data_IF_723331579485
#
_entry.id   IF_723331579485
#
_cell.length_a   1.000
_cell.length_b   1.000
_cell.length_c   1.000
_cell.angle_alpha   90.00
_cell.angle_beta   90.00
_cell.angle_gamma   90.00
#
_symmetry.space_group_name_H-M   'P 1'
#
loop_
_entity.id
_entity.type
_entity.pdbx_description
1 polymer ?
#
# COMPACT_ATOMS: atom_id res chain seq x y z
N UNK A 1 -34.16 -0.29 -39.37
CA UNK A 1 -33.27 -0.40 -37.70
C UNK A 1 -33.77 -1.17 -37.34
N UNK A 2 -33.01 -2.05 -37.10
CA UNK A 2 -33.52 -2.93 -35.91
C UNK A 2 -33.06 -3.20 -34.39
N UNK A 3 -33.65 -3.41 -33.98
CA UNK A 3 -34.05 -3.71 -32.30
C UNK A 3 -33.18 -4.79 -31.81
N UNK A 4 -32.20 -5.19 -32.78
CA UNK A 4 -31.08 -6.36 -32.47
C UNK A 4 -30.18 -5.74 -31.99
N UNK A 5 -29.55 -4.09 -32.48
CA UNK A 5 -28.41 -3.85 -32.49
C UNK A 5 -28.27 -2.92 -31.36
N UNK A 6 -29.38 -2.53 -31.28
CA UNK A 6 -29.76 -1.56 -29.09
C UNK A 6 -29.45 -1.84 -28.37
N UNK A 7 -30.21 -3.05 -28.31
CA UNK A 7 -29.85 -4.58 -27.09
C UNK A 7 -28.45 -4.74 -27.08
N UNK A 8 -27.64 -5.43 -27.85
CA UNK A 8 -26.56 -5.85 -27.23
C UNK A 8 -25.26 -4.41 -27.74
N UNK A 9 -25.84 -3.47 -28.25
CA UNK A 9 -25.42 -2.07 -27.44
C UNK A 9 -25.36 -1.82 -25.90
N UNK A 10 -26.59 -2.53 -24.93
CA UNK A 10 -27.50 -1.62 -23.57
C UNK A 10 -26.93 -3.03 -22.77
N UNK A 11 -26.69 -4.10 -23.62
CA UNK A 11 -26.24 -5.30 -22.57
C UNK A 11 -24.69 -5.20 -22.24
N UNK A 12 -23.77 -4.64 -23.63
CA UNK A 12 -22.54 -4.60 -22.94
C UNK A 12 -22.07 -3.03 -22.42
N UNK A 13 -23.07 -2.50 -22.47
CA UNK A 13 -23.02 -0.91 -22.02
C UNK A 13 -23.60 -1.49 -20.31
N UNK A 14 -24.27 -2.42 -20.15
CA UNK A 14 -24.81 -2.93 -18.39
C UNK A 14 -23.94 -3.68 -17.86
N UNK A 15 -23.34 -4.88 -19.20
CA UNK A 15 -22.03 -5.61 -18.45
C UNK A 15 -20.77 -4.07 -18.22
N UNK A 16 -19.96 -3.72 -19.13
CA UNK A 16 -19.22 -2.60 -18.59
C UNK A 16 -19.62 -1.28 -17.40
N UNK A 17 -21.05 -1.14 -17.21
CA UNK A 17 -20.95 -0.39 -16.18
C UNK A 17 -21.20 -1.37 -15.14
N UNK A 18 -21.70 -2.92 -14.73
CA UNK A 18 -22.05 -3.73 -13.93
C UNK A 18 -20.19 -4.01 -13.36
N UNK A 19 -19.67 -4.34 -14.55
CA UNK A 19 -17.71 -4.55 -14.39
C UNK A 19 -17.14 -2.52 -13.61
N UNK A 20 -17.80 -2.28 -13.44
CA UNK A 20 -17.41 -0.49 -13.25
C UNK A 20 -17.49 -0.48 -11.48
N UNK A 21 -18.20 -1.21 -11.45
CA UNK A 21 -19.38 -1.57 -9.85
C UNK A 21 -19.05 -2.68 -9.04
N UNK A 22 -18.14 -3.60 -9.49
CA UNK A 22 -17.91 -5.26 -8.70
C UNK A 22 -16.67 -4.54 -7.89
N UNK A 23 -17.20 -5.04 -6.72
CA UNK A 23 -15.95 -4.96 -6.01
C UNK A 23 -14.77 -5.57 -6.23
N UNK A 24 -13.89 -5.00 -5.88
CA UNK A 24 -12.52 -5.57 -6.58
C UNK A 24 -11.06 -5.27 -6.15
N UNK A 25 -9.69 -5.83 -6.14
CA UNK A 25 -8.85 -5.65 -5.09
C UNK A 25 -8.02 -4.75 -6.72
N UNK A 26 -7.34 -3.86 -6.65
CA UNK A 26 -6.07 -3.29 -7.37
C UNK A 26 -4.74 -3.66 -7.13
N UNK A 27 -4.06 -4.01 -7.45
CA UNK A 27 -2.56 -4.32 -6.67
C UNK A 27 -1.60 -3.86 -8.06
N UNK A 28 -0.68 -3.20 -7.18
CA UNK A 28 0.51 -2.55 -7.96
C UNK A 28 1.66 -3.31 -8.09
N UNK A 29 2.25 -3.73 -9.27
CA UNK A 29 3.44 -4.76 -8.65
C UNK A 29 4.83 -4.48 -9.53
N UNK A 30 5.79 -4.54 -8.85
CA UNK A 30 7.54 -4.38 -9.73
C UNK A 30 7.67 -5.03 -10.95
N UNK A 31 6.47 -5.64 -11.89
CA UNK A 31 7.20 -6.57 -12.47
C UNK A 31 8.41 -7.51 -11.77
N UNK A 32 9.14 -8.36 -13.04
CA UNK A 32 9.72 -9.16 -13.22
C UNK A 32 10.39 -8.94 -14.16
N UNK A 33 12.04 -9.57 -13.76
CA UNK A 33 13.02 -9.26 -15.03
C UNK A 33 14.38 -10.41 -14.58
N UNK A 34 14.28 -11.68 -15.34
CA UNK A 34 15.13 -12.85 -15.06
C UNK A 34 16.33 -12.71 -16.39
N UNK A 35 17.38 -12.39 -16.42
CA UNK A 35 18.42 -12.46 -17.39
C UNK A 35 18.66 -14.05 -17.49
N UNK A 36 18.56 -14.75 -19.09
CA UNK A 36 18.71 -15.92 -19.02
C UNK A 36 17.54 -16.73 -19.99
N UNK A 37 17.59 -18.22 -19.87
CA UNK A 37 17.21 -19.14 -21.22
C UNK A 37 15.72 -19.35 -20.95
N UNK A 38 14.91 -19.07 -19.86
CA UNK A 38 13.31 -19.27 -19.56
C UNK A 38 12.98 -18.76 -18.42
N UNK A 39 12.32 -17.26 -18.87
CA UNK A 39 11.54 -16.91 -17.33
C UNK A 39 10.84 -15.26 -18.39
N UNK A 40 9.74 -15.64 -17.31
CA UNK A 40 8.44 -14.59 -17.83
C UNK A 40 8.90 -12.88 -17.82
N UNK A 41 8.90 -12.24 -18.69
CA UNK A 41 9.33 -10.71 -18.83
C UNK A 41 7.84 -10.49 -18.68
N UNK A 42 7.65 -9.80 -17.10
CA UNK A 42 6.73 -8.89 -16.96
C UNK A 42 6.90 -8.10 -16.30
N UNK A 43 6.14 -6.57 -17.09
CA UNK A 43 6.74 -5.28 -16.97
C UNK A 43 5.78 -5.02 -15.22
N UNK A 44 5.63 -3.87 -14.81
CA UNK A 44 5.62 -3.24 -13.80
C UNK A 44 3.89 -2.67 -14.23
N UNK A 45 2.97 -3.25 -13.45
CA UNK A 45 1.93 -3.23 -13.90
C UNK A 45 0.76 -2.89 -12.89
N UNK A 46 -0.47 -2.63 -13.43
CA UNK A 46 -1.87 -2.75 -12.37
C UNK A 46 -2.43 -3.22 -12.90
N UNK A 47 -2.85 -4.27 -12.03
CA UNK A 47 -4.27 -5.26 -12.21
C UNK A 47 -4.98 -4.92 -10.82
N UNK A 48 -6.23 -5.88 -11.63
CA UNK A 48 -7.59 -5.55 -11.18
C UNK A 48 -7.44 -7.23 -10.71
N UNK A 49 -8.27 -7.38 -9.92
CA UNK A 49 -8.87 -8.75 -9.30
C UNK A 49 -9.95 -8.66 -8.97
N UNK A 50 -11.22 -9.49 -8.95
CA UNK A 50 -12.45 -9.67 -8.71
C UNK A 50 -12.15 -10.09 -6.78
N UNK A 51 -13.46 -9.97 -6.19
CA UNK A 51 -13.07 -10.22 -4.80
C UNK A 51 -12.97 -11.92 -4.49
N UNK A 52 -13.28 -12.95 -5.66
CA UNK A 52 -12.86 -14.06 -5.06
C UNK A 52 -11.48 -14.37 -5.40
N UNK A 53 -10.51 -13.37 -6.14
CA UNK A 53 -9.02 -13.42 -6.00
C UNK A 53 -8.86 -13.73 -7.85
N UNK A 54 -9.82 -14.57 -8.59
CA UNK A 54 -9.56 -15.23 -9.84
C UNK A 54 -9.42 -14.17 -11.07
N UNK A 55 -8.75 -14.71 -12.12
CA UNK A 55 -8.98 -13.66 -13.22
C UNK A 55 -8.30 -12.66 -13.05
N UNK A 56 -6.97 -12.26 -12.75
CA UNK A 56 -6.84 -11.02 -12.90
C UNK A 56 -6.30 -9.96 -14.59
N UNK A 57 -6.99 -9.17 -14.76
CA UNK A 57 -7.05 -8.58 -15.58
C UNK A 57 -5.74 -7.39 -15.61
N UNK A 58 -5.09 -6.92 -16.49
CA UNK A 58 -3.75 -5.97 -16.80
C UNK A 58 -4.78 -4.77 -17.03
N UNK A 59 -4.78 -3.80 -15.91
CA UNK A 59 -5.43 -2.14 -15.99
C UNK A 59 -4.63 -1.54 -17.29
N UNK A 60 -3.24 -1.26 -16.38
CA UNK A 60 -2.06 -0.48 -17.18
C UNK A 60 -0.50 -1.25 -16.76
N UNK A 61 0.24 -0.65 -17.71
CA UNK A 61 2.10 -1.27 -17.54
C UNK A 61 2.78 -0.14 -18.06
N UNK A 62 3.61 -0.14 -17.13
CA UNK A 62 4.77 0.73 -17.23
C UNK A 62 6.19 0.55 -17.07
N UNK A 63 6.55 0.53 -18.63
CA UNK A 63 7.95 0.22 -19.08
C UNK A 63 9.02 1.20 -19.11
N UNK A 64 10.45 0.94 -19.07
CA UNK A 64 11.29 2.06 -19.50
C UNK A 64 11.29 2.15 -21.60
N UNK A 65 11.31 3.27 -21.29
CA UNK A 65 11.22 3.94 -22.69
C UNK A 65 12.70 3.53 -23.49
N UNK A 66 13.02 2.07 -24.32
CA UNK A 66 14.26 2.64 -25.15
C UNK A 66 15.24 1.20 -25.41
N UNK A 67 14.18 -0.09 -24.97
CA UNK A 67 15.19 -1.72 -25.72
C UNK A 67 13.72 -2.23 -25.91
N UNK A 68 14.47 -3.36 -26.90
CA UNK A 68 13.82 -4.00 -27.79
C UNK A 68 13.03 -4.83 -26.60
N UNK A 69 13.64 -4.92 -25.58
CA UNK A 69 13.46 -5.97 -23.79
C UNK A 69 12.28 -4.79 -23.32
N UNK A 70 10.62 -5.16 -22.98
CA UNK A 70 10.48 -4.47 -22.11
C UNK A 70 10.77 -4.14 -20.43
N UNK A 71 11.71 -4.04 -20.31
CA UNK A 71 11.73 -4.30 -18.51
C UNK A 71 11.07 -3.89 -18.03
N UNK A 72 10.83 -3.95 -16.14
CA UNK A 72 9.89 -3.39 -15.61
C UNK A 72 11.22 -2.48 -14.92
N UNK A 73 9.93 -1.17 -15.23
CA UNK A 73 10.49 0.15 -14.14
C UNK A 73 10.93 -0.42 -12.52
N UNK A 74 10.07 -1.08 -11.73
CA UNK A 74 9.77 -1.16 -10.56
C UNK A 74 9.03 -0.22 -10.37
N UNK A 75 7.95 0.01 -8.60
CA UNK A 75 7.02 0.52 -8.35
C UNK A 75 7.35 0.37 -7.08
N UNK A 76 6.81 1.06 -5.73
CA UNK A 76 6.90 1.68 -4.66
C UNK A 76 5.86 1.70 -3.58
N UNK A 77 4.62 2.40 -4.29
CA UNK A 77 3.66 2.71 -3.51
C UNK A 77 2.09 2.94 -4.16
N UNK A 78 1.18 2.26 -4.02
CA UNK A 78 -0.32 2.66 -4.54
C UNK A 78 -0.77 3.59 -3.44
N UNK A 79 -1.77 4.27 -4.15
CA UNK A 79 -3.07 4.79 -3.49
C UNK A 79 -4.21 5.10 -4.64
N UNK A 80 -5.55 5.06 -3.85
CA UNK A 80 -6.97 5.50 -4.60
C UNK A 80 -7.54 6.28 -4.18
N UNK A 81 -8.16 6.95 -4.98
CA UNK A 81 -9.32 8.47 -4.30
C UNK A 81 -10.54 7.65 -4.78
N UNK A 82 -11.33 7.48 -3.85
CA UNK A 82 -12.91 6.92 -4.20
C UNK A 82 -13.66 8.19 -4.98
N UNK A 83 -13.33 9.26 -4.55
CA UNK A 83 -14.45 10.55 -4.97
C UNK A 83 -13.99 11.08 -6.54
N UNK A 84 -12.50 10.64 -6.54
CA UNK A 84 -12.40 10.94 -8.10
C UNK A 84 -12.22 10.19 -9.23
N UNK A 85 -12.10 8.50 -8.61
CA UNK A 85 -12.08 7.78 -9.40
C UNK A 85 -10.50 7.51 -9.80
N UNK A 86 -9.73 7.72 -9.10
CA UNK A 86 -8.08 7.78 -9.63
C UNK A 86 -7.41 7.03 -9.00
N UNK A 87 -6.40 6.19 -9.54
CA UNK A 87 -5.41 5.55 -9.41
C UNK A 87 -3.75 6.54 -9.13
N UNK A 88 -3.36 6.11 -8.46
CA UNK A 88 -1.70 6.47 -8.16
C UNK A 88 -0.73 6.04 -7.93
N UNK A 89 0.26 5.44 -9.17
CA UNK A 89 1.20 5.04 -8.79
C UNK A 89 2.33 5.19 -8.55
N UNK A 90 3.27 5.18 -7.48
CA UNK A 90 4.44 5.76 -8.09
C UNK A 90 5.59 4.52 -8.02
N UNK A 91 5.98 4.84 -9.28
CA UNK A 91 6.49 3.91 -10.43
C UNK A 91 8.32 4.51 -10.02
N UNK A 92 9.33 3.66 -10.77
CA UNK A 92 10.81 4.24 -10.67
C UNK A 92 10.84 5.32 -11.70
N UNK A 93 10.16 5.40 -12.51
CA UNK A 93 9.89 7.03 -13.66
C UNK A 93 9.27 8.06 -13.16
N UNK A 94 8.68 7.90 -11.54
CA UNK A 94 8.09 9.08 -11.36
C UNK A 94 6.34 8.22 -10.70
N UNK A 95 5.43 9.36 -10.40
CA UNK A 95 4.11 8.95 -10.05
C UNK A 95 3.34 9.61 -10.72
N UNK A 96 2.98 8.12 -11.48
CA UNK A 96 1.35 8.15 -12.64
C UNK A 96 -0.20 7.99 -11.74
N UNK A 97 -0.47 8.87 -12.10
CA UNK A 97 -2.17 8.76 -12.12
C UNK A 97 -2.59 8.13 -13.49
N UNK A 98 -3.86 7.65 -13.29
CA UNK A 98 -4.51 6.53 -14.12
C UNK A 98 -6.29 6.79 -13.37
N UNK A 99 -7.36 6.37 -14.61
CA UNK A 99 -8.32 6.31 -13.82
C UNK A 99 -8.65 4.40 -13.25
N UNK A 100 -9.69 4.33 -12.81
CA UNK A 100 -9.74 3.09 -12.37
C UNK A 100 -9.64 1.85 -13.32
N UNK A 101 -10.56 2.16 -14.78
CA UNK A 101 -9.89 1.28 -15.59
C UNK A 101 -8.25 1.55 -16.22
N UNK A 102 -7.37 1.71 -15.95
CA UNK A 102 -6.26 1.90 -16.45
C UNK A 102 -5.68 3.12 -17.20
N UNK A 103 -7.18 3.64 -18.04
CA UNK A 103 -6.98 4.83 -18.90
C UNK A 103 -6.68 6.19 -18.31
N UNK A 104 -6.32 6.93 -19.42
CA UNK A 104 -6.19 8.41 -18.86
C UNK A 104 -4.76 8.33 -18.07
N UNK A 105 -3.93 7.49 -18.42
CA UNK A 105 -2.61 7.66 -18.33
C UNK A 105 -1.22 9.09 -17.79
N UNK A 106 -1.22 9.80 -17.10
CA UNK A 106 -0.51 11.23 -16.60
C UNK A 106 0.33 11.22 -16.06
N UNK A 107 1.53 11.25 -16.28
CA UNK A 107 2.56 11.61 -15.17
C UNK A 107 2.78 12.97 -14.61
N UNK A 108 2.33 12.61 -13.05
CA UNK A 108 2.18 13.70 -12.52
C UNK A 108 3.18 14.06 -11.47
N UNK A 109 3.75 13.55 -11.37
CA UNK A 109 5.56 13.55 -10.67
C UNK A 109 6.69 12.79 -11.35
N UNK A 110 7.51 13.63 -12.08
CA UNK A 110 8.37 13.38 -13.02
C UNK A 110 9.90 13.39 -13.06
N UNK A 111 10.56 14.39 -11.63
CA UNK A 111 11.65 15.08 -11.72
C UNK A 111 12.54 13.63 -10.81
N UNK A 112 13.77 13.70 -10.81
CA UNK A 112 14.97 12.89 -10.01
C UNK A 112 14.24 12.44 -8.99
N UNK A 113 13.59 13.49 -8.44
CA UNK A 113 13.32 13.30 -6.75
C UNK A 113 12.02 12.05 -6.54
N UNK A 114 11.30 12.05 -7.57
CA UNK A 114 10.16 11.62 -7.65
C UNK A 114 10.00 9.53 -7.66
N UNK A 115 11.16 9.45 -8.20
CA UNK A 115 11.78 7.98 -8.53
C UNK A 115 11.72 6.69 -7.38
N UNK A 116 11.65 7.48 -5.98
CA UNK A 116 11.15 6.44 -5.10
C UNK A 116 10.40 6.55 -3.98
N UNK A 117 9.40 6.37 -4.27
CA UNK A 117 8.34 7.35 -3.00
C UNK A 117 7.72 6.15 -2.24
N UNK A 118 8.28 5.81 -1.40
CA UNK A 118 8.06 4.93 -0.55
C UNK A 118 6.48 5.03 -0.01
N UNK A 119 5.91 6.18 0.61
CA UNK A 119 4.87 6.33 1.11
C UNK A 119 4.76 7.62 0.43
N UNK A 120 2.83 6.78 0.24
CA UNK A 120 1.91 7.96 -0.79
C UNK A 120 0.72 7.59 -0.52
N UNK A 121 -0.23 8.45 -0.35
CA UNK A 121 -1.82 8.46 0.29
C UNK A 121 -2.48 9.94 -0.29
N UNK A 122 -3.86 9.74 -0.63
CA UNK A 122 -4.66 10.82 -0.76
C UNK A 122 -4.99 11.56 -0.10
N UNK A 123 -5.13 12.92 -0.09
CA UNK A 123 -6.07 13.71 1.13
C UNK A 123 -7.41 13.68 0.11
N UNK A 124 -8.82 13.44 0.53
CA UNK A 124 -9.94 13.32 -0.45
C UNK A 124 -10.51 14.94 -0.29
N UNK A 125 -10.47 15.42 0.83
CA UNK A 125 -11.20 17.02 1.05
C UNK A 125 -10.40 18.21 0.51
N UNK A 126 -9.10 17.57 0.92
CA UNK A 126 -8.12 18.59 -0.08
C UNK A 126 -7.75 18.35 -2.02
N UNK A 127 -8.12 17.16 -2.07
CA UNK A 127 -7.72 16.69 -3.57
C UNK A 127 -6.20 16.95 -3.33
N UNK A 128 -5.51 15.94 -2.94
CA UNK A 128 -3.97 16.07 -2.93
C UNK A 128 -3.44 15.16 -2.71
N UNK A 129 -2.45 14.91 -3.32
CA UNK A 129 -1.37 13.59 -2.95
C UNK A 129 -0.52 14.09 -1.67
N UNK A 130 -0.11 13.43 -0.76
CA UNK A 130 0.92 13.14 0.36
C UNK A 130 1.61 12.17 -0.13
N UNK A 131 3.07 12.54 -0.25
CA UNK A 131 4.06 11.69 -0.28
C UNK A 131 5.32 11.99 0.13
N UNK A 132 6.17 10.97 0.24
CA UNK A 132 7.56 10.92 1.03
C UNK A 132 8.86 10.82 -0.01
N UNK A 133 9.22 11.81 -0.03
CA UNK A 133 10.45 12.32 -0.77
C UNK A 133 11.95 11.81 -0.20
N UNK A 134 12.73 10.69 -0.40
CA UNK A 134 13.64 10.01 0.60
C UNK A 134 14.96 10.96 -0.34
N UNK A 135 14.81 11.58 -1.19
CA UNK A 135 15.70 12.47 -1.63
C UNK A 135 16.11 13.91 -0.58
N UNK A 136 15.10 14.40 -0.85
CA UNK A 136 15.18 15.50 0.23
C UNK A 136 14.91 14.99 1.74
N UNK A 137 14.80 13.93 2.71
CA UNK A 137 14.30 13.41 3.68
C UNK A 137 13.21 14.27 4.12
N UNK A 138 12.19 14.48 3.46
CA UNK A 138 11.03 15.18 3.60
C UNK A 138 9.23 14.48 3.28
N UNK A 139 8.37 15.24 4.11
CA UNK A 139 6.93 14.77 3.52
C UNK A 139 6.66 16.07 2.56
N UNK A 140 6.06 15.94 1.07
CA UNK A 140 5.67 16.81 0.57
C UNK A 140 3.97 16.72 0.47
N UNK A 141 3.25 17.53 -0.37
CA UNK A 141 1.93 17.67 -0.79
C UNK A 141 1.71 18.32 -2.36
N UNK A 142 1.07 17.91 -3.26
CA UNK A 142 1.06 18.46 -3.90
C UNK A 142 -0.98 18.31 -4.54
N UNK A 143 -1.14 18.69 -5.81
CA UNK A 143 -2.35 18.88 -6.41
C UNK A 143 -2.77 17.60 -6.75
N UNK A 144 -3.80 16.35 -6.99
CA UNK A 144 -3.47 15.87 -7.93
C UNK A 144 -3.49 15.12 -9.34
N UNK A 145 -3.04 16.59 -9.85
CA UNK A 145 -2.69 16.45 -11.09
C UNK A 145 -0.83 16.85 -11.42
N UNK A 146 -0.36 16.82 -9.42
CA UNK A 146 0.94 17.43 -9.57
C UNK A 146 1.66 18.92 -9.81
N UNK A 147 0.46 19.86 -9.36
CA UNK A 147 0.88 21.04 -9.52
C UNK A 147 0.83 21.80 -7.87
N UNK A 148 1.14 22.59 -7.76
CA UNK A 148 0.97 23.49 -6.49
C UNK A 148 1.97 21.98 -5.18
N UNK A 149 3.27 21.94 -5.37
CA UNK A 149 3.70 21.08 -4.72
C UNK A 149 4.43 21.91 -3.73
N UNK A 150 4.31 21.60 -2.20
CA UNK A 150 4.66 21.95 -1.22
C UNK A 150 5.35 21.42 -0.04
N UNK A 151 6.15 21.30 0.47
CA UNK A 151 6.94 20.80 1.51
C UNK A 151 5.96 20.90 3.03
N UNK A 152 5.50 19.60 3.55
CA UNK A 152 4.85 19.25 4.21
C UNK A 152 5.53 19.32 5.90
N UNK A 153 6.59 18.54 5.94
CA UNK A 153 7.49 18.77 6.77
C UNK A 153 9.17 18.22 6.16
N UNK A 154 10.08 18.35 6.50
CA UNK A 154 11.13 18.06 6.93
C UNK A 154 11.35 16.56 7.64
N UNK A 155 11.84 15.19 7.84
CA UNK A 155 11.35 14.19 8.24
C UNK A 155 12.55 14.11 9.14
N UNK A 156 14.08 14.42 8.70
CA UNK A 156 15.17 14.33 9.29
C UNK A 156 15.45 14.91 10.71
N UNK A 157 14.86 16.73 10.67
CA UNK A 157 14.96 17.21 11.85
C UNK A 157 16.27 17.01 13.09
N UNK A 158 17.45 16.62 12.29
CA UNK A 158 18.76 16.17 12.43
C UNK A 158 19.11 14.58 13.18
N UNK A 159 17.95 13.67 12.61
CA UNK A 159 18.03 12.46 12.82
C UNK A 159 18.18 11.91 11.55
N UNK A 160 18.33 10.93 11.17
CA UNK A 160 18.66 9.80 10.79
C UNK A 160 17.86 8.85 9.98
N UNK A 161 16.29 9.16 10.48
CA UNK A 161 14.85 8.76 9.78
C UNK A 161 14.53 9.67 8.76
N UNK A 162 13.79 8.21 7.72
CA UNK A 162 13.14 8.65 6.37
C UNK A 162 11.90 8.06 6.61
N UNK A 163 10.61 9.21 6.24
CA UNK A 163 9.24 8.17 5.64
C UNK A 163 8.97 7.07 5.02
N UNK A 164 8.52 5.91 5.46
CA UNK A 164 8.45 4.91 4.93
C UNK A 164 6.98 4.67 4.54
N UNK A 165 6.02 4.92 4.89
CA UNK A 165 4.31 4.85 4.75
C UNK A 165 4.06 6.44 5.47
N UNK A 166 2.89 6.66 4.66
CA UNK A 166 1.96 7.94 5.32
C UNK A 166 0.38 7.23 4.91
N UNK A 167 -0.13 8.31 6.16
CA UNK A 167 -1.68 8.30 5.97
C UNK A 167 -2.36 9.61 6.49
N UNK A 168 -3.30 10.08 5.95
CA UNK A 168 -3.82 11.46 6.89
C UNK A 168 -4.93 11.14 7.27
N UNK A 169 -5.55 11.98 8.00
CA UNK A 169 -6.81 12.32 9.34
C UNK A 169 -6.90 13.44 8.85
N UNK A 170 -7.70 13.96 7.56
CA UNK A 170 -8.06 15.14 7.39
C UNK A 170 -9.19 15.73 8.37
N UNK A 171 -10.04 14.50 8.74
CA UNK A 171 -11.21 15.12 9.63
C UNK A 171 -10.80 15.73 10.87
N UNK A 172 -9.30 15.36 11.63
CA UNK A 172 -8.87 16.02 12.88
C UNK A 172 -7.74 16.69 12.55
N UNK A 173 -7.00 17.07 11.21
CA UNK A 173 -6.34 17.33 10.84
C UNK A 173 -4.94 17.10 11.46
N UNK A 174 -4.73 15.81 11.02
CA UNK A 174 -3.12 15.47 11.54
C UNK A 174 -2.79 14.20 9.88
N UNK A 175 -1.40 13.89 9.95
CA UNK A 175 -0.57 13.41 9.31
C UNK A 175 0.07 12.16 9.96
N UNK A 176 0.34 11.19 9.50
CA UNK A 176 1.24 10.03 10.45
C UNK A 176 1.78 9.48 9.45
N UNK A 177 3.09 9.02 10.39
CA UNK A 177 4.05 8.20 9.25
C UNK A 177 4.66 7.34 10.16
N UNK A 178 4.82 5.99 9.52
CA UNK A 178 6.03 5.05 9.60
C UNK A 178 7.57 5.49 9.10
N UNK A 179 8.68 5.47 10.41
CA UNK A 179 10.01 6.51 10.03
C UNK A 179 10.84 5.24 9.80
N UNK A 180 12.02 4.69 9.62
CA UNK A 180 12.98 3.94 9.24
C UNK A 180 14.26 4.94 9.78
N UNK A 181 15.10 4.16 10.14
CA UNK A 181 16.34 4.65 10.52
C UNK A 181 17.53 4.81 8.99
N UNK A 182 17.95 5.43 8.51
CA UNK A 182 18.83 5.16 7.72
C UNK A 182 20.26 4.54 7.97
N UNK A 183 20.56 4.41 8.76
CA UNK A 183 21.78 3.75 9.53
C UNK A 183 21.78 2.33 10.45
N UNK A 184 20.51 2.28 10.79
CA UNK A 184 19.90 1.17 11.71
C UNK A 184 18.69 0.58 11.13
N UNK A 185 18.21 -0.30 10.56
CA UNK A 185 16.72 -0.82 10.03
C UNK A 185 16.05 -1.16 10.86
N UNK A 186 17.21 -2.04 12.23
CA UNK A 186 16.46 -2.10 13.47
C UNK A 186 15.85 -1.32 14.30
N UNK A 187 15.87 0.15 13.81
CA UNK A 187 15.21 1.21 14.15
C UNK A 187 14.01 1.80 13.55
N UNK A 188 12.70 1.48 13.86
CA UNK A 188 11.76 2.24 13.53
C UNK A 188 11.05 2.88 14.65
N UNK A 189 10.20 4.01 14.07
CA UNK A 189 9.31 4.95 14.55
C UNK A 189 7.53 5.15 14.57
N UNK A 190 6.90 5.31 15.22
CA UNK A 190 5.90 5.93 14.28
C UNK A 190 5.62 7.54 15.00
N UNK A 191 5.14 8.46 13.73
CA UNK A 191 4.92 9.93 13.90
C UNK A 191 3.63 10.10 13.78
N UNK A 192 3.30 11.30 14.31
CA UNK A 192 2.73 12.17 13.44
C UNK A 192 2.24 14.10 14.10
N UNK A 193 1.73 14.90 13.18
CA UNK A 193 1.74 15.88 12.75
C UNK A 193 1.08 16.53 12.65
N UNK A 194 0.61 17.81 12.66
CA UNK A 194 -0.48 18.50 11.48
C UNK A 194 -0.14 18.39 10.49
N UNK A 195 -1.49 18.45 9.62
CA UNK A 195 -1.37 18.18 8.22
C UNK A 195 -1.14 19.33 7.60
N UNK A 196 -1.60 20.42 8.11
CA UNK A 196 -0.91 21.71 7.32
C UNK A 196 0.42 22.16 7.73
N UNK A 197 1.30 20.94 8.35
CA UNK A 197 2.98 21.50 8.16
C UNK A 197 3.62 22.32 9.63
N UNK A 198 2.50 23.00 10.46
CA UNK A 198 2.93 23.48 11.48
C UNK A 198 2.92 22.45 12.65
N UNK A 199 3.70 23.15 13.77
CA UNK A 199 4.19 22.53 15.36
C UNK A 199 5.43 21.82 15.03
N UNK A 200 5.48 20.70 15.92
CA UNK A 200 6.90 19.55 16.08
C UNK A 200 5.86 18.40 15.63
N UNK A 201 6.58 17.66 15.15
CA UNK A 201 6.35 16.38 15.27
C UNK A 201 6.32 15.51 16.35
N UNK A 202 5.33 14.79 16.81
CA UNK A 202 4.89 13.85 17.76
C UNK A 202 5.51 12.86 17.68
N UNK A 203 6.26 11.76 18.55
CA UNK A 203 6.09 10.53 18.27
C UNK A 203 5.27 10.03 19.13
N UNK A 204 4.91 8.85 18.43
CA UNK A 204 3.74 7.76 19.23
C UNK A 204 4.11 6.43 19.45
N UNK A 205 5.08 5.77 18.52
CA UNK A 205 6.01 4.77 18.69
C UNK A 205 6.94 4.81 18.90
N UNK A 206 7.84 4.39 19.34
CA UNK A 206 9.72 4.60 19.55
C UNK A 206 9.82 2.82 19.21
N UNK A 207 11.39 2.63 19.16
CA UNK A 207 12.21 1.76 19.26
C UNK A 207 11.53 0.42 19.31
N UNK A 208 10.41 0.56 17.54
CA UNK A 208 10.26 -0.64 16.92
C UNK A 208 11.67 -1.76 15.96
N UNK A 209 11.73 -2.66 16.73
CA UNK A 209 13.11 -3.65 16.18
C UNK A 209 12.39 -4.41 14.77
N UNK A 210 12.03 -3.33 13.23
CA UNK A 210 11.79 -4.06 12.49
C UNK A 210 11.65 -2.67 11.79
N UNK A 211 11.37 -2.83 10.11
CA UNK A 211 11.28 -1.90 9.10
C UNK A 211 9.51 -1.90 9.14
N UNK A 212 8.92 -0.44 9.52
CA UNK A 212 8.27 -0.26 9.27
C UNK A 212 7.58 0.32 8.08
N UNK A 213 6.72 -0.33 7.77
CA UNK A 213 5.99 0.22 6.47
C UNK A 213 4.52 1.07 6.39
N UNK A 214 3.77 0.59 5.04
CA UNK A 214 2.32 1.15 4.85
C UNK A 214 1.45 1.13 6.30
N UNK A 215 1.13 2.41 6.33
CA UNK A 215 -0.19 2.71 7.39
C UNK A 215 -1.41 2.90 6.84
N UNK A 216 -2.54 2.64 8.02
CA UNK A 216 -3.76 2.75 7.33
C UNK A 216 -4.78 3.30 8.45
N UNK A 217 -5.51 4.27 8.50
CA UNK A 217 -6.59 4.55 9.23
C UNK A 217 -7.99 3.74 9.00
N UNK A 218 -8.60 3.04 9.87
CA UNK A 218 -9.53 2.98 9.73
C UNK A 218 -11.06 3.46 10.88
N UNK A 219 -11.82 4.27 10.53
CA UNK A 219 -12.33 4.46 11.72
C UNK A 219 -11.39 5.47 12.18
N UNK A 220 -11.15 4.91 13.38
CA UNK A 220 -10.44 5.54 14.44
C UNK A 220 -8.96 4.62 14.88
N UNK A 221 -8.92 3.49 13.97
CA UNK A 221 -7.33 2.70 14.61
C UNK A 221 -6.54 3.10 13.76
N UNK A 222 -5.80 3.35 13.91
CA UNK A 222 -4.18 3.10 13.13
C UNK A 222 -3.17 2.08 12.97
N UNK A 223 -3.10 1.65 11.89
CA UNK A 223 -2.41 0.33 11.56
C UNK A 223 -1.32 -0.07 11.05
N UNK A 224 -0.37 -0.46 11.21
CA UNK A 224 1.04 -0.45 9.96
C UNK A 224 1.56 -1.59 9.96
N UNK A 225 2.24 -2.00 8.92
CA UNK A 225 3.02 -3.34 8.49
C UNK A 225 4.40 -2.81 9.20
N UNK A 226 5.04 -3.85 9.26
CA UNK A 226 6.23 -3.92 9.98
C UNK A 226 7.02 -5.22 9.44
N UNK A 227 8.06 -5.27 9.13
CA UNK A 227 8.86 -6.67 8.23
C UNK A 227 10.34 -6.73 9.38
N UNK A 228 10.54 -7.75 9.77
CA UNK A 228 11.90 -7.92 9.46
C UNK A 228 12.65 -9.40 8.27
N UNK A 229 13.74 -9.45 8.71
CA UNK A 229 14.35 -10.73 7.41
C UNK A 229 13.75 -11.96 7.89
N UNK A 230 12.73 -12.01 9.20
CA UNK A 230 12.21 -13.99 9.22
C UNK A 230 11.12 -13.94 9.75
N UNK A 231 10.57 -12.57 9.63
CA UNK A 231 9.32 -12.04 10.60
C UNK A 231 8.49 -10.85 9.90
N UNK A 232 6.56 -10.71 9.88
CA UNK A 232 6.19 -9.67 9.87
C UNK A 232 4.67 -9.62 10.27
N UNK A 233 4.63 -8.71 10.36
CA UNK A 233 3.11 -8.42 11.50
C UNK A 233 2.89 -6.91 10.75
N UNK A 234 1.36 -7.37 10.90
CA UNK A 234 0.44 -5.78 10.78
C UNK A 234 0.05 -5.66 12.64
N UNK A 235 0.40 -4.43 12.95
CA UNK A 235 0.09 -3.96 13.96
C UNK A 235 -0.80 -2.56 14.03
N UNK A 236 -1.31 -2.35 15.90
CA UNK A 236 -2.08 -1.39 15.82
C UNK A 236 -1.95 -0.52 17.00
N UNK A 237 -1.99 0.45 16.97
CA UNK A 237 -2.34 1.53 18.10
C UNK A 237 -3.08 1.23 19.12
N UNK A 238 -2.45 0.26 20.09
CA UNK A 238 -4.11 0.01 21.63
C UNK A 238 -4.54 1.74 21.92
N UNK A 239 -4.97 2.47 20.90
CA UNK A 239 -5.40 3.71 21.16
C UNK A 239 -6.50 4.04 19.88
N UNK A 240 -7.35 4.50 20.45
CA UNK A 240 -7.98 5.38 19.62
C UNK A 240 -7.32 6.85 19.17
N UNK A 241 -7.46 6.95 17.58
CA UNK A 241 -6.34 8.35 17.42
C UNK A 241 -7.27 9.33 17.85
N UNK A 242 -8.76 9.06 17.92
CA UNK A 242 -9.73 10.41 18.80
C UNK A 242 -9.20 10.45 19.92
N UNK A 243 -8.87 9.64 20.69
CA UNK A 243 -8.38 9.96 22.04
C UNK A 243 -6.82 10.72 22.20
N UNK A 244 -6.21 10.60 21.38
CA UNK A 244 -4.60 11.10 21.45
C UNK A 244 -4.92 12.66 21.89
N UNK A 245 -4.02 13.65 22.35
CA UNK A 245 -4.22 14.94 22.33
C UNK A 245 -4.69 15.71 21.32
N UNK A 246 -4.89 16.53 21.16
CA UNK A 246 -5.35 17.73 19.83
C UNK A 246 -4.56 18.56 19.68
N UNK A 247 -3.29 19.09 20.99
CA UNK A 247 -2.20 19.70 20.06
C UNK A 247 -1.33 18.88 20.25
N UNK A 248 0.07 19.30 19.61
CA UNK A 248 1.56 19.06 19.98
C UNK A 248 1.83 19.55 21.44
N UNK A 249 1.90 18.38 22.32
CA UNK A 249 2.39 18.16 23.56
C UNK A 249 3.91 18.82 23.41
N UNK A 250 4.39 19.55 24.27
CA UNK A 250 5.85 19.88 24.60
C UNK A 250 6.15 19.01 25.58
N UNK A 251 5.29 17.93 26.13
CA UNK A 251 5.54 17.41 27.00
C UNK A 251 6.54 16.27 27.09
N UNK A 252 7.47 15.78 27.83
CA UNK A 252 8.10 14.61 27.66
C UNK A 252 7.48 13.45 26.80
N UNK A 253 7.96 12.88 25.78
CA UNK A 253 7.33 11.23 25.09
C UNK A 253 6.74 10.45 25.96
N UNK A 254 5.41 10.25 25.79
CA UNK A 254 4.97 9.50 26.61
C UNK A 254 4.73 7.67 25.71
N UNK A 255 5.24 7.05 25.33
CA UNK A 255 5.46 5.86 24.01
C UNK A 255 3.28 5.54 24.67
N UNK A 256 2.57 5.18 23.18
CA UNK A 256 1.32 4.55 23.08
C UNK A 256 1.44 3.08 23.01
N UNK A 257 0.47 2.77 23.90
CA UNK A 257 0.59 0.81 23.94
C UNK A 257 0.44 0.58 22.29
N UNK A 258 1.13 -0.87 22.12
CA UNK A 258 0.90 -1.28 20.67
C UNK A 258 0.07 -2.77 20.77
N UNK A 259 -0.53 -2.83 19.80
CA UNK A 259 -1.04 -4.35 19.66
C UNK A 259 -0.28 -4.74 18.20
N UNK A 260 -0.70 -6.26 18.05
CA UNK A 260 -0.53 -7.48 17.19
C UNK A 260 -2.30 -7.65 15.82
N UNK A 261 -2.05 -7.22 15.28
CA UNK A 261 -3.39 -8.10 14.53
C UNK A 261 -2.95 -9.16 13.62
N UNK A 262 -1.86 -9.01 13.03
CA UNK A 262 -1.77 -10.36 12.39
C UNK A 262 0.25 -10.15 12.17
N UNK A 263 0.33 -11.65 12.79
CA UNK A 263 1.68 -12.34 12.87
C UNK A 263 2.07 -13.45 11.74
N UNK A 264 2.64 -13.48 10.84
CA UNK A 264 3.85 -14.47 10.32
C UNK A 264 3.56 -16.05 11.39
N UNK A 265 3.74 -15.69 12.79
CA UNK A 265 4.27 -17.17 13.53
C UNK A 265 2.13 -17.74 13.36
N UNK A 266 1.17 -16.53 13.31
CA UNK A 266 -0.20 -17.53 13.14
C UNK A 266 -0.30 -18.07 12.52
N UNK A 267 0.43 -18.33 11.00
CA UNK A 267 -0.54 -19.34 9.98
C UNK A 267 1.06 -20.06 8.95
N UNK A 268 1.18 -21.16 8.98
CA UNK A 268 1.69 -21.71 8.33
C UNK A 268 2.23 -20.93 6.63
N UNK A 269 1.08 -20.64 6.19
CA UNK A 269 1.66 -19.69 4.91
C UNK A 269 2.33 -19.12 4.71
N UNK A 270 2.88 -18.19 5.94
CA UNK A 270 3.82 -17.54 5.52
C UNK A 270 5.17 -18.18 5.07
N UNK A 271 5.45 -19.42 5.21
CA UNK A 271 6.28 -20.45 5.43
C UNK A 271 6.53 -21.67 4.78
N UNK A 272 6.64 -21.59 3.06
CA UNK A 272 6.34 -22.61 1.96
C UNK A 272 7.86 -22.98 1.98
N UNK A 273 7.76 -24.37 1.55
CA UNK A 273 9.22 -25.27 0.75
C UNK A 273 9.01 -25.23 -0.39
N UNK A 274 9.88 -24.90 -1.23
CA UNK A 274 10.64 -25.07 -2.74
C UNK A 274 10.78 -26.32 -2.77
N UNK A 275 10.28 -26.81 -4.32
CA UNK A 275 10.56 -28.42 -4.87
C UNK A 275 12.51 -28.94 -4.56
N UNK A 276 13.68 -27.52 -4.02
CA UNK A 276 15.14 -27.79 -3.43
C UNK A 276 14.60 -27.99 -1.90
N UNK A 277 13.78 -28.26 -1.55
CA UNK A 277 13.54 -28.33 0.17
C UNK A 277 14.05 -26.85 0.49
N UNK A 278 14.03 -26.22 0.36
CA UNK A 278 14.23 -24.36 1.02
C UNK A 278 12.84 -23.64 1.44
N UNK A 279 13.39 -23.23 2.97
CA UNK A 279 11.86 -22.87 3.18
C UNK A 279 11.94 -21.64 2.75
N UNK A 280 11.00 -20.91 1.73
CA UNK A 280 10.63 -19.47 1.17
C UNK A 280 9.61 -19.00 2.89
N UNK A 281 10.50 -18.06 3.25
CA UNK A 281 9.73 -17.16 4.06
C UNK A 281 8.92 -15.99 3.36
N UNK A 282 7.26 -15.82 3.55
CA UNK A 282 6.63 -14.98 2.74
C UNK A 282 6.64 -13.26 3.66
N UNK A 283 6.80 -12.40 3.28
CA UNK A 283 6.79 -10.85 4.06
C UNK A 283 5.64 -10.00 3.33
N UNK A 284 4.76 -9.46 4.26
CA UNK A 284 3.38 -8.41 3.70
C UNK A 284 3.84 -7.61 2.81
N UNK A 285 3.97 -7.41 2.05
CA UNK A 285 4.22 -6.19 1.14
C UNK A 285 3.20 -4.83 1.27
N UNK A 286 1.89 -5.10 1.31
CA UNK A 286 0.60 -4.27 1.17
C UNK A 286 -0.44 -5.35 2.13
N UNK A 287 -1.47 -3.83 2.95
CA UNK A 287 -2.48 -4.39 3.35
C UNK A 287 -3.76 -3.82 3.16
N UNK A 288 -4.76 -4.26 3.10
CA UNK A 288 -5.81 -3.34 2.94
C UNK A 288 -7.41 -3.93 4.66
N UNK A 289 -7.55 -2.85 5.44
CA UNK A 289 -8.31 -3.27 6.35
C UNK A 289 -9.46 -2.69 5.86
N UNK A 290 -10.87 -3.40 5.98
CA UNK A 290 -11.88 -3.36 6.27
C UNK A 290 -12.68 -3.30 7.19
N UNK A 291 -13.52 -2.60 7.48
CA UNK A 291 -14.64 -2.73 8.97
C UNK A 291 -15.95 -2.35 8.53
N UNK A 292 -16.88 -2.80 8.76
CA UNK A 292 -18.31 -2.68 9.22
C UNK A 292 -18.72 -3.00 10.50
N UNK A 293 -20.22 -2.45 10.45
CA UNK A 293 -20.88 -2.77 11.61
C UNK A 293 -20.64 -4.04 12.64
N UNK A 294 -20.47 -4.99 11.39
CA UNK A 294 -20.34 -6.46 11.33
C UNK A 294 -18.98 -7.37 11.28
N UNK A 295 -18.54 -6.64 10.02
CA UNK A 295 -17.54 -7.45 9.68
C UNK A 295 -15.73 -6.51 10.00
N UNK A 296 -14.84 -7.65 10.27
CA UNK A 296 -14.23 -7.35 10.35
C UNK A 296 -12.70 -7.96 9.34
N UNK A 297 -12.49 -7.02 7.99
CA UNK A 297 -11.53 -7.87 7.21
C UNK A 297 -10.60 -7.30 6.79
N UNK A 298 -9.15 -8.49 6.83
CA UNK A 298 -7.84 -7.88 6.61
C UNK A 298 -7.54 -8.42 5.01
N UNK A 299 -7.34 -8.08 4.02
CA UNK A 299 -6.73 -8.70 2.71
C UNK A 299 -5.61 -8.02 2.73
N UNK A 300 -4.35 -8.82 2.53
CA UNK A 300 -2.88 -8.59 2.61
C UNK A 300 -2.18 -8.99 1.37
N UNK A 301 -1.44 -8.78 0.46
CA UNK A 301 -0.31 -9.62 -0.03
C UNK A 301 0.51 -9.57 0.49
N UNK A 302 0.97 -10.94 0.44
CA UNK A 302 2.05 -11.47 0.95
C UNK A 302 3.22 -11.88 -0.19
N UNK A 303 4.49 -11.72 -0.32
CA UNK A 303 5.37 -12.39 -1.17
C UNK A 303 6.80 -12.80 -0.77
N UNK A 304 7.29 -13.89 -1.21
CA UNK A 304 8.51 -14.61 -0.99
C UNK A 304 9.78 -13.96 -1.02
N UNK A 305 11.02 -14.07 0.25
CA UNK A 305 12.10 -13.45 -0.05
C UNK A 305 13.25 -14.19 -0.42
N UNK A 306 13.53 -13.52 -1.55
CA UNK A 306 14.49 -14.41 -2.50
C UNK A 306 14.62 -14.04 -3.90
N UNK A 307 15.59 -15.15 -4.75
CA UNK A 307 15.09 -15.06 -6.19
C UNK A 307 13.90 -16.13 -6.75
N UNK A 308 13.52 -16.47 -6.38
CA UNK A 308 12.00 -17.37 -6.85
C UNK A 308 11.47 -16.78 -6.05
N UNK A 309 10.41 -15.66 -6.99
CA UNK A 309 9.75 -14.38 -6.16
C UNK A 309 8.01 -15.63 -6.16
N UNK A 310 7.32 -15.80 -4.93
CA UNK A 310 5.95 -15.96 -4.68
C UNK A 310 5.32 -14.73 -4.14
N UNK A 311 3.83 -14.72 -4.78
CA UNK A 311 3.29 -13.88 -4.40
C UNK A 311 1.58 -14.60 -4.37
N UNK A 312 0.85 -14.07 -2.96
CA UNK A 312 -0.35 -14.06 -2.73
C UNK A 312 -1.25 -13.19 -2.30
N UNK A 313 -2.73 -13.23 -2.46
CA UNK A 313 -3.80 -12.60 -1.83
C UNK A 313 -4.49 -13.16 -1.17
N UNK A 314 -4.17 -12.89 0.26
CA UNK A 314 -4.86 -13.88 1.43
C UNK A 314 -5.94 -12.87 2.17
N UNK A 315 -7.15 -13.26 2.86
CA UNK A 315 -8.21 -13.11 3.11
C UNK A 315 -7.88 -13.67 4.68
N UNK A 316 -7.95 -12.11 5.39
CA UNK A 316 -7.99 -12.87 7.21
C UNK A 316 -9.49 -12.49 7.36
N UNK A 317 -9.90 -13.54 8.52
CA UNK A 317 -11.55 -12.97 9.26
C UNK A 317 -10.99 -13.78 10.62
N UNK A 318 -11.31 -12.93 11.47
CA UNK A 318 -11.78 -13.08 12.70
C UNK A 318 -12.98 -14.21 13.05
N UNK A 319 -12.66 -15.08 13.18
CA UNK A 319 -13.20 -16.29 13.92
C UNK A 319 -13.68 -17.04 15.22
N UNK A 320 -14.83 -17.67 15.77
CA UNK A 320 -14.93 -18.28 17.06
C UNK A 320 -15.21 -16.98 18.08
N UNK A 321 -15.24 -17.37 19.13
CA UNK A 321 -15.89 -16.76 20.18
C UNK A 321 -15.24 -16.80 21.45
N UNK A 322 -15.46 -15.36 22.35
CA UNK A 322 -14.19 -15.10 23.27
C UNK A 322 -12.88 -15.36 23.07
N UNK A 323 -11.84 -15.67 24.05
CA UNK A 323 -10.57 -16.11 23.87
C UNK A 323 -10.01 -17.15 23.05
N UNK A 324 -11.09 -17.69 22.37
CA UNK A 324 -10.96 -18.50 21.13
C UNK A 324 -10.87 -18.07 19.63
N UNK A 325 -11.12 -16.74 19.98
CA UNK A 325 -11.50 -15.58 18.86
C UNK A 325 -9.92 -15.56 18.18
N UNK A 326 -10.23 -16.22 16.60
CA UNK A 326 -8.60 -15.92 16.16
C UNK A 326 -9.00 -15.75 14.81
N UNK A 327 -7.31 -15.37 13.89
CA UNK A 327 -7.30 -15.03 12.47
C UNK A 327 -7.51 -16.18 11.94
N UNK A 328 -8.50 -16.07 11.03
CA UNK A 328 -8.18 -17.34 9.88
C UNK A 328 -8.18 -16.96 8.39
N UNK A 329 -6.99 -17.51 8.18
CA UNK A 329 -6.52 -16.97 6.87
C UNK A 329 -6.68 -18.22 5.58
N UNK A 330 -7.13 -17.52 4.66
CA UNK A 330 -7.61 -17.86 2.98
C UNK A 330 -6.73 -16.93 1.92
N UNK A 331 -6.09 -18.11 0.94
CA UNK A 331 -5.38 -17.49 0.38
C UNK A 331 -6.93 -17.67 -0.66
N UNK A 332 -6.82 -15.77 -1.76
CA UNK A 332 -7.35 -16.05 -2.58
C UNK A 332 -7.30 -15.81 -4.42
N UNK A 333 -5.82 -15.81 -4.06
CA UNK A 333 -4.96 -15.76 -5.33
C UNK A 333 -4.03 -16.89 -5.77
N UNK A 334 -4.16 -17.13 -7.04
CA UNK A 334 -2.82 -18.43 -7.15
C UNK A 334 -1.37 -17.85 -7.57
N UNK A 335 -0.58 -17.51 -6.63
CA UNK A 335 1.03 -17.28 -7.36
C UNK A 335 1.36 -16.04 -7.69
N UNK A 336 2.74 -15.78 -8.31
CA UNK A 336 2.87 -14.51 -9.15
C UNK A 336 2.47 -14.38 -10.41
N UNK A 337 2.09 -15.62 -11.38
CA UNK A 337 1.66 -15.46 -12.77
C UNK A 337 0.27 -14.25 -12.25
N UNK A 338 -0.77 -14.60 -11.19
CA UNK A 338 -1.59 -13.63 -10.91
C UNK A 338 -1.27 -12.18 -10.84
N UNK A 339 -0.80 -12.44 -9.56
CA UNK A 339 -0.36 -10.67 -8.74
C UNK A 339 0.84 -9.94 -9.43
N UNK A 340 2.07 -10.75 -10.18
CA UNK A 340 3.19 -10.30 -9.99
C UNK A 340 3.88 -10.11 -9.00
N UNK A 341 5.13 -9.04 -8.84
CA UNK A 341 5.60 -9.05 -7.04
C UNK A 341 5.03 -7.63 -6.67
N UNK A 342 3.82 -7.77 -5.84
CA UNK A 342 3.14 -6.59 -5.49
C UNK A 342 3.76 -6.01 -4.54
N UNK A 343 3.60 -4.58 -4.18
CA UNK A 343 3.89 -3.66 -3.36
C UNK A 343 2.98 -2.70 -2.88
N UNK A 344 1.80 -2.50 -3.71
CA UNK A 344 0.69 -1.65 -3.42
C UNK A 344 -0.66 -3.05 -3.41
N UNK A 345 -2.05 -2.37 -2.52
CA UNK A 345 -2.95 -3.39 -2.23
C UNK A 345 -4.03 -2.15 -2.14
N UNK A 346 -4.79 -2.29 -3.20
CA UNK A 346 -6.32 -1.22 -2.62
C UNK A 346 -7.56 -2.01 -2.55
N UNK A 347 -8.35 -1.26 -2.40
CA UNK A 347 -9.72 -2.33 -2.81
C UNK A 347 -10.84 -1.12 -2.61
N UNK A 348 -11.45 -1.28 -4.27
CA UNK A 348 -12.52 -0.68 -4.62
C UNK A 348 -13.62 -0.83 -4.80
N UNK A 349 -14.95 -0.51 -4.59
CA UNK A 349 -16.03 -0.47 -4.40
C UNK A 349 -16.98 0.08 -5.20
#
# INVERSE_FOLDING_TARGET
>A
MSPTSTMLSLLVLIALLRLATAQSFIILDTGLYQSGTSALQSPTSLRRLPQDGSNSTTLAQFTAASTANSAPTGAHALAYSPSSALLFSATSQGLISTKLDGSGASNILSDNNAKQIPGLTVAEKEQKIYYSDPSTTSIKKADFNGTNTELVRNVSQGTDFYATGLVVDEARGWIYWSATSSTNSDRGSIFRAALNGTGDAQLLVSGISAVPGQLRIVVDSLYWLENTPSATSIKYLDRFISQLPPTPTTTSFIPVPTGVLISSSQSSLFSVVNDAGEVQKLAVSSFYVYRDDFNHTVWLVAKSVGRNVFAMLVEVVWRGSGGSRGPVFKVLSQGVATLGVPVGLEYVR
#
